data_IF_005840009116
#
_entry.id   IF_005840009116
#
_cell.length_a   1.000
_cell.length_b   1.000
_cell.length_c   1.000
_cell.angle_alpha   90.00
_cell.angle_beta   90.00
_cell.angle_gamma   90.00
#
_symmetry.space_group_name_H-M   'P 1'
#
loop_
_entity.id
_entity.type
_entity.pdbx_description
1 polymer ?
#
# COMPACT_ATOMS: atom_id res chain seq x y z
N UNK A 1 -1.37 -32.92 -26.85
CA UNK A 1 -1.68 -31.53 -26.87
C UNK A 1 -2.66 -31.52 -25.87
N UNK A 2 -2.14 -31.03 -24.55
CA UNK A 2 -1.73 -29.67 -24.70
C UNK A 2 -0.59 -28.88 -23.64
N UNK A 3 0.32 -28.32 -24.45
CA UNK A 3 1.67 -27.76 -23.94
C UNK A 3 1.19 -26.47 -23.51
N UNK A 4 0.34 -25.84 -23.39
CA UNK A 4 -0.30 -24.62 -22.62
C UNK A 4 1.07 -24.27 -21.54
N UNK A 5 1.80 -22.97 -21.45
CA UNK A 5 2.97 -22.47 -20.95
C UNK A 5 1.70 -22.03 -19.94
N UNK A 6 1.97 -23.48 -18.17
CA UNK A 6 1.00 -23.11 -17.27
C UNK A 6 2.23 -21.56 -16.34
N UNK A 7 1.88 -20.46 -16.78
CA UNK A 7 2.85 -19.52 -16.27
C UNK A 7 2.70 -19.53 -14.36
N UNK A 8 4.02 -20.00 -14.15
CA UNK A 8 3.86 -20.10 -12.75
C UNK A 8 3.44 -18.30 -11.60
N UNK A 9 2.77 -19.30 -10.74
CA UNK A 9 2.46 -17.73 -9.58
C UNK A 9 3.38 -16.74 -9.31
N UNK A 10 4.91 -17.02 -9.44
CA UNK A 10 5.76 -16.10 -9.40
C UNK A 10 6.28 -15.42 -10.48
N UNK A 11 6.18 -15.94 -11.70
CA UNK A 11 5.94 -15.54 -12.99
C UNK A 11 4.64 -14.36 -13.57
N UNK A 12 3.95 -14.64 -12.98
CA UNK A 12 2.69 -13.51 -13.07
C UNK A 12 2.34 -12.66 -12.00
N UNK A 13 3.47 -12.66 -10.74
CA UNK A 13 3.05 -11.38 -9.85
C UNK A 13 3.79 -10.03 -10.36
N UNK A 14 4.87 -9.90 -11.62
CA UNK A 14 5.08 -8.51 -11.81
C UNK A 14 3.88 -8.19 -12.15
N UNK A 15 2.93 -8.73 -13.19
CA UNK A 15 1.97 -8.36 -13.96
C UNK A 15 0.47 -7.94 -12.71
N UNK A 16 0.67 -8.37 -11.57
CA UNK A 16 -0.22 -7.98 -9.79
C UNK A 16 0.32 -6.95 -9.52
N UNK A 17 1.53 -6.69 -9.85
CA UNK A 17 1.95 -5.30 -9.21
C UNK A 17 2.44 -3.76 -9.85
N UNK A 18 1.86 -4.46 -11.20
CA UNK A 18 1.88 -3.37 -12.19
C UNK A 18 0.39 -2.69 -11.91
N UNK A 19 -0.92 -3.59 -11.89
CA UNK A 19 -1.89 -3.50 -11.38
C UNK A 19 -2.58 -2.84 -10.57
N UNK A 20 -1.73 -3.03 -9.46
CA UNK A 20 -1.96 -2.44 -8.13
C UNK A 20 -1.40 -0.70 -8.26
N UNK A 21 -0.10 -1.17 -8.93
CA UNK A 21 0.55 0.61 -9.44
C UNK A 21 -0.48 1.41 -9.98
N UNK A 22 -0.82 0.72 -11.40
CA UNK A 22 -2.30 1.20 -11.83
C UNK A 22 -3.46 1.59 -11.23
N UNK A 23 -4.32 0.73 -10.33
CA UNK A 23 -5.22 0.90 -9.63
C UNK A 23 -4.90 2.47 -8.76
N UNK A 24 -3.60 2.24 -7.95
CA UNK A 24 -3.12 3.94 -7.07
C UNK A 24 -3.18 4.81 -7.88
N UNK A 25 -2.73 4.74 -9.16
CA UNK A 25 -3.21 5.71 -10.32
C UNK A 25 -4.55 6.79 -10.22
N UNK A 26 -5.60 5.42 -10.28
CA UNK A 26 -6.88 5.51 -10.59
C UNK A 26 -7.57 5.89 -9.60
N UNK A 27 -7.19 5.81 -8.31
CA UNK A 27 -7.41 6.35 -6.86
C UNK A 27 -7.13 7.80 -6.68
N UNK A 28 -5.89 7.96 -6.93
CA UNK A 28 -5.48 9.42 -7.23
C UNK A 28 -6.42 9.89 -8.04
N UNK A 29 -7.30 9.62 -8.29
CA UNK A 29 -8.48 10.83 -9.57
C UNK A 29 -9.67 10.31 -9.24
N UNK A 30 -9.54 9.66 -8.19
CA UNK A 30 -10.95 9.46 -7.37
C UNK A 30 -11.59 7.90 -8.21
N UNK A 31 -11.23 7.16 -8.93
CA UNK A 31 -12.07 5.56 -9.18
C UNK A 31 -11.09 5.37 -8.47
N UNK A 32 -11.79 3.98 -7.73
CA UNK A 32 -11.56 3.17 -6.81
C UNK A 32 -11.82 1.91 -7.26
N UNK A 33 -12.68 1.82 -8.39
CA UNK A 33 -13.09 0.65 -8.91
C UNK A 33 -11.57 -0.48 -9.46
N UNK A 34 -10.67 -0.24 -9.83
CA UNK A 34 -10.01 -1.01 -10.04
C UNK A 34 -9.07 -1.43 -8.63
N UNK A 35 -8.49 -1.05 -7.76
CA UNK A 35 -8.29 -1.08 -6.73
C UNK A 35 -8.98 -2.17 -5.87
N UNK A 36 -10.31 -2.03 -5.60
CA UNK A 36 -11.29 -2.92 -5.15
C UNK A 36 -11.50 -3.97 -6.07
N UNK A 37 -11.34 -3.88 -7.36
CA UNK A 37 -11.22 -5.28 -8.12
C UNK A 37 -9.90 -6.11 -7.57
N UNK A 38 -9.07 -5.50 -7.29
CA UNK A 38 -7.51 -6.53 -7.18
C UNK A 38 -7.38 -6.88 -5.58
N UNK A 39 -8.58 -6.31 -4.66
CA UNK A 39 -8.57 -6.87 -3.63
C UNK A 39 -9.09 -8.51 -3.48
N UNK A 40 -8.49 -9.10 -2.33
CA UNK A 40 -9.20 -10.38 -1.96
C UNK A 40 -10.29 -10.23 -1.23
N UNK A 41 -11.62 -11.00 -1.58
CA UNK A 41 -12.79 -10.35 -1.22
C UNK A 41 -13.30 -11.46 0.22
N UNK A 42 -11.80 -12.55 0.82
CA UNK A 42 -11.90 -12.98 1.74
C UNK A 42 -12.00 -12.16 3.07
N UNK A 43 -12.53 -12.99 4.16
CA UNK A 43 -12.68 -12.85 5.31
C UNK A 43 -11.57 -12.25 6.05
N UNK A 44 -10.48 -12.68 5.75
CA UNK A 44 -8.94 -12.96 6.31
C UNK A 44 -8.47 -11.23 5.74
N UNK A 45 -8.83 -10.18 4.82
CA UNK A 45 -8.24 -9.66 4.61
C UNK A 45 -8.33 -8.16 5.03
N UNK A 46 -7.01 -7.61 5.18
CA UNK A 46 -7.28 -6.49 5.70
C UNK A 46 -6.60 -5.49 5.40
N UNK A 47 -6.74 -3.77 6.03
CA UNK A 47 -6.23 -2.74 5.29
C UNK A 47 -5.68 -1.67 6.21
N UNK A 48 -5.22 -1.30 6.42
CA UNK A 48 -4.45 -0.83 7.78
C UNK A 48 -3.83 0.95 6.65
N UNK A 49 -4.63 2.20 6.14
CA UNK A 49 -4.35 3.09 5.58
C UNK A 49 -3.98 4.19 6.50
N UNK A 50 -2.96 5.44 5.71
CA UNK A 50 -2.90 6.44 7.09
C UNK A 50 -3.37 7.75 7.26
N UNK A 51 -4.74 7.14 7.18
CA UNK A 51 -6.05 7.96 7.69
C UNK A 51 -6.33 6.94 8.66
N UNK A 52 -5.73 5.97 9.69
CA UNK A 52 -5.63 5.81 10.65
C UNK A 52 -7.00 4.41 10.58
N UNK A 53 -6.87 3.95 11.94
CA UNK A 53 -7.61 2.46 12.00
C UNK A 53 -7.51 1.25 11.23
N UNK A 54 -8.40 0.67 10.89
CA UNK A 54 -7.94 -0.73 10.38
C UNK A 54 -9.19 -1.31 9.73
N UNK A 55 -9.22 -2.00 8.93
CA UNK A 55 -10.60 -2.37 8.26
C UNK A 55 -10.17 -4.26 8.20
N UNK A 56 -11.63 -5.25 8.08
CA UNK A 56 -11.05 -6.72 8.46
C UNK A 56 -12.34 -6.82 7.62
N UNK A 57 -11.78 -7.58 6.25
CA UNK A 57 -12.88 -8.80 5.49
C UNK A 57 -13.36 -7.23 4.34
N UNK A 58 -13.25 -7.65 3.15
CA UNK A 58 -14.37 -7.51 2.01
C UNK A 58 -15.30 -6.32 2.77
N UNK A 59 -16.20 -6.24 3.06
CA UNK A 59 -17.13 -5.14 3.31
C UNK A 59 -16.55 -4.21 4.15
N UNK A 60 -16.09 -4.16 4.83
CA UNK A 60 -14.93 -2.40 5.55
C UNK A 60 -13.82 -2.30 4.92
N UNK A 61 -13.60 -3.15 3.91
CA UNK A 61 -12.08 -2.82 3.00
C UNK A 61 -12.89 -1.74 1.65
N UNK A 62 -13.88 -2.59 1.29
CA UNK A 62 -14.89 -1.76 0.04
C UNK A 62 -15.38 -0.39 0.61
N UNK A 63 -16.17 -0.52 1.60
CA UNK A 63 -16.65 0.69 2.12
C UNK A 63 -15.41 2.27 2.18
N UNK A 64 -14.65 1.42 2.74
CA UNK A 64 -13.08 2.41 2.99
C UNK A 64 -12.65 3.05 1.71
N UNK A 65 -12.27 2.27 0.77
CA UNK A 65 -12.32 2.63 -0.73
C UNK A 65 -13.22 3.55 -1.37
N UNK A 66 -14.35 3.17 -1.13
CA UNK A 66 -15.64 4.28 -1.19
C UNK A 66 -15.48 5.69 -0.69
N UNK A 67 -15.34 5.76 0.43
CA UNK A 67 -15.26 6.78 1.26
C UNK A 67 -13.58 7.91 0.79
N UNK A 68 -12.52 6.89 0.35
CA UNK A 68 -11.14 7.50 -0.02
C UNK A 68 -11.69 8.18 -1.19
N UNK A 69 -12.21 7.51 -2.45
CA UNK A 69 -12.66 7.70 -3.59
C UNK A 69 -12.96 9.58 -3.69
N UNK A 70 -13.81 9.72 -2.33
CA UNK A 70 -14.67 10.95 -2.58
C UNK A 70 -13.24 12.77 -2.18
N UNK A 71 -12.62 11.84 -1.81
CA UNK A 71 -11.11 12.31 -1.36
C UNK A 71 -10.31 13.18 -2.26
N UNK A 72 -10.05 12.01 -3.37
CA UNK A 72 -9.36 12.46 -4.23
C UNK A 72 -9.86 13.04 -5.60
N UNK A 73 -9.10 14.53 -6.56
CA UNK A 73 -9.98 15.28 -7.56
C UNK A 73 -8.84 15.12 -8.64
N UNK A 74 -7.92 14.24 -8.31
CA UNK A 74 -7.14 14.33 -9.47
C UNK A 74 -5.68 14.61 -8.95
N UNK A 75 -4.80 13.41 -9.90
CA UNK A 75 -3.20 13.69 -9.45
C UNK A 75 -2.21 12.12 -9.65
N UNK A 76 -1.09 12.43 -9.15
CA UNK A 76 -0.57 11.52 -9.49
C UNK A 76 0.08 10.02 -7.87
N UNK A 77 0.57 9.38 -8.50
CA UNK A 77 0.87 8.19 -7.19
C UNK A 77 2.54 8.03 -8.12
N UNK A 78 3.28 8.03 -7.65
CA UNK A 78 4.74 7.43 -7.57
C UNK A 78 4.87 6.26 -6.66
N UNK A 79 5.97 5.33 -7.30
CA UNK A 79 6.54 4.02 -6.03
C UNK A 79 7.95 4.09 -6.34
N UNK A 80 8.68 3.85 -5.35
CA UNK A 80 9.99 3.22 -5.06
C UNK A 80 9.43 2.12 -4.62
N UNK A 81 10.50 0.90 -5.36
CA UNK A 81 10.58 -0.47 -5.01
C UNK A 81 11.52 -0.82 -3.72
N UNK A 82 11.15 -1.23 -2.25
CA UNK A 82 12.37 -1.31 -1.51
C UNK A 82 12.71 -2.91 -1.55
N UNK A 83 11.89 -3.89 -1.59
CA UNK A 83 11.65 -4.92 -1.43
C UNK A 83 10.87 -5.64 -2.47
N UNK A 84 10.58 -7.00 -2.67
CA UNK A 84 9.65 -7.67 -3.53
C UNK A 84 10.18 -9.62 -3.09
N UNK A 85 9.65 -10.32 -2.56
CA UNK A 85 9.66 -11.72 -1.94
C UNK A 85 7.84 -12.08 -2.02
N UNK A 86 8.77 -13.05 -3.32
CA UNK A 86 7.56 -14.28 -3.81
C UNK A 86 7.44 -15.70 -3.77
N UNK A 87 6.93 -16.18 -2.48
CA UNK A 87 6.32 -17.64 -2.86
C UNK A 87 5.19 -18.19 -3.57
N UNK A 88 4.97 -19.38 -3.38
CA UNK A 88 4.15 -20.15 -4.00
C UNK A 88 2.95 -19.42 -3.98
N UNK A 89 2.10 -19.22 -2.69
CA UNK A 89 1.08 -18.83 -2.40
C UNK A 89 0.79 -17.45 -2.03
N UNK A 90 1.92 -16.63 -1.23
CA UNK A 90 1.91 -15.37 -0.60
C UNK A 90 3.09 -14.74 -1.28
N UNK A 91 3.00 -13.53 -1.94
CA UNK A 91 3.87 -12.65 -2.01
C UNK A 91 3.99 -11.39 -1.59
N UNK A 92 5.07 -10.80 -0.74
CA UNK A 92 4.70 -9.27 -0.76
C UNK A 92 6.33 -8.17 -1.06
N UNK A 93 5.34 -6.83 -0.92
CA UNK A 93 6.55 -5.85 -1.25
C UNK A 93 6.44 -4.95 0.12
N UNK A 94 7.83 -4.10 0.30
CA UNK A 94 7.55 -3.01 0.74
C UNK A 94 7.94 -1.93 -0.29
N UNK A 95 7.56 -0.83 0.20
CA UNK A 95 7.57 0.63 -1.10
C UNK A 95 6.97 1.31 -0.18
N UNK A 96 8.48 2.52 -0.92
CA UNK A 96 7.49 3.56 -0.23
C UNK A 96 6.60 4.71 -1.75
N UNK A 97 5.67 5.28 -1.21
CA UNK A 97 4.55 5.44 -2.17
C UNK A 97 4.19 7.10 -2.05
N UNK A 98 4.58 7.89 -3.01
CA UNK A 98 4.09 9.12 -3.28
C UNK A 98 3.34 9.72 -3.85
N UNK A 99 2.06 10.56 -3.22
CA UNK A 99 1.39 10.88 -3.61
C UNK A 99 1.76 12.75 -3.79
N UNK A 100 0.86 13.08 -5.14
CA UNK A 100 0.71 14.81 -5.96
C UNK A 100 -0.12 14.92 -6.05
N UNK A 101 -1.83 14.64 -5.25
CA UNK A 101 -2.70 15.02 -5.41
C UNK A 101 -3.63 15.82 -4.81
N UNK A 102 -4.71 16.25 -5.64
CA UNK A 102 -6.24 17.40 -4.99
C UNK A 102 -6.55 17.04 -4.37
N UNK A 103 -7.02 17.82 -3.44
CA UNK A 103 -8.13 17.41 -2.12
C UNK A 103 -8.86 18.71 -2.26
N UNK A 104 -10.27 17.88 -1.75
CA UNK A 104 -11.46 19.38 -1.64
C UNK A 104 -10.91 20.05 -0.96
N UNK A 105 -11.57 21.50 -1.34
CA UNK A 105 -11.16 22.67 -0.63
C UNK A 105 -10.02 23.37 -0.21
N UNK A 106 -8.63 22.25 -1.19
CA UNK A 106 -7.46 23.24 -1.10
C UNK A 106 -6.94 23.56 -2.24
N UNK A 107 -6.80 24.82 -2.77
CA UNK A 107 -6.46 25.43 -3.82
C UNK A 107 -4.94 25.29 -4.36
N UNK A 108 -4.09 24.33 -3.70
CA UNK A 108 -2.92 23.54 -3.99
C UNK A 108 -2.72 22.35 -3.84
N UNK A 109 -1.77 21.98 -4.71
CA UNK A 109 -1.78 20.26 -4.65
C UNK A 109 -1.39 19.87 -3.41
N UNK A 110 -1.88 18.67 -2.51
CA UNK A 110 -1.19 18.30 -1.39
C UNK A 110 -0.15 17.21 -1.68
N UNK A 111 0.79 17.17 -0.51
CA UNK A 111 2.32 16.26 -0.85
C UNK A 111 2.15 15.42 0.37
N UNK A 112 2.35 13.99 -0.03
CA UNK A 112 3.02 12.94 0.88
C UNK A 112 3.42 11.80 0.38
N UNK A 113 4.48 11.53 1.39
CA UNK A 113 5.12 9.84 1.33
C UNK A 113 4.63 8.74 2.11
N UNK A 114 4.51 7.97 1.56
CA UNK A 114 4.42 6.53 2.73
C UNK A 114 5.11 5.76 2.93
N UNK A 115 5.52 4.79 3.82
CA UNK A 115 6.57 3.54 3.47
C UNK A 115 4.55 2.70 3.85
N UNK A 116 5.02 1.24 3.01
CA UNK A 116 4.14 0.40 2.61
C UNK A 116 4.28 -0.84 2.74
N UNK A 117 3.70 -1.82 3.27
CA UNK A 117 3.54 -2.86 3.03
C UNK A 117 2.15 -3.60 2.39
N UNK A 118 2.81 -4.08 0.96
CA UNK A 118 1.44 -5.22 0.19
C UNK A 118 1.54 -6.28 0.74
N UNK A 119 0.72 -7.64 1.05
CA UNK A 119 0.85 -8.62 0.75
C UNK A 119 -0.34 -8.82 0.10
N UNK A 120 -0.15 -9.99 -0.85
CA UNK A 120 -0.65 -10.43 -1.79
C UNK A 120 -0.94 -12.22 -1.97
N UNK A 121 -2.04 -12.65 -1.93
CA UNK A 121 -2.12 -14.28 -2.33
C UNK A 121 -2.93 -14.40 -3.94
N UNK A 122 -2.27 -15.90 -4.02
CA UNK A 122 -2.76 -16.46 -5.07
C UNK A 122 -3.89 -17.22 -4.63
N UNK A 123 -4.69 -16.65 -5.46
CA UNK A 123 -6.28 -17.05 -5.55
C UNK A 123 -7.20 -17.17 -6.78
N UNK A 124 -7.77 -18.02 -6.88
CA UNK A 124 -8.31 -18.39 -8.00
C UNK A 124 -7.69 -18.04 -9.60
N UNK A 125 -6.37 -18.40 -9.81
CA UNK A 125 -5.38 -18.68 -10.87
C UNK A 125 -4.96 -16.79 -10.55
N UNK A 126 -5.28 -16.30 -9.75
CA UNK A 126 -4.72 -14.45 -10.07
C UNK A 126 -4.01 -14.35 -8.32
N UNK A 127 -2.98 -13.45 -8.56
CA UNK A 127 -2.89 -12.31 -7.33
C UNK A 127 -3.92 -11.83 -6.55
N UNK A 128 -4.48 -11.48 -5.79
CA UNK A 128 -4.62 -10.64 -5.04
C UNK A 128 -4.38 -10.04 -3.99
N UNK A 129 -4.73 -8.54 -3.52
CA UNK A 129 -4.31 -7.79 -2.68
C UNK A 129 -5.33 -8.38 -0.81
N UNK A 130 -4.29 -9.01 -0.19
CA UNK A 130 -5.12 -9.51 0.99
C UNK A 130 -4.45 -8.76 2.13
N UNK A 131 -3.41 -7.97 1.84
CA UNK A 131 -3.23 -7.27 2.83
C UNK A 131 -2.79 -5.92 2.67
N UNK A 132 -2.55 -4.41 2.94
CA UNK A 132 -2.13 -3.56 2.34
C UNK A 132 -1.80 -2.71 3.89
N UNK A 133 -1.05 -2.37 4.25
CA UNK A 133 -0.28 -1.62 5.44
C UNK A 133 0.32 -0.04 4.89
N UNK A 134 -0.01 1.14 5.48
CA UNK A 134 0.82 2.11 4.55
C UNK A 134 0.45 3.17 5.79
N UNK A 135 1.91 3.97 6.12
CA UNK A 135 1.96 4.97 7.21
C UNK A 135 2.97 6.29 6.62
N UNK A 136 2.18 7.08 7.16
CA UNK A 136 3.62 8.62 6.58
C UNK A 136 5.20 8.21 7.05
N UNK A 137 5.49 8.40 5.63
CA UNK A 137 7.20 7.90 5.56
C UNK A 137 7.82 9.18 6.95
N UNK A 138 8.19 8.81 7.80
CA UNK A 138 8.61 10.11 8.67
C UNK A 138 10.15 9.61 8.87
N UNK A 139 11.31 10.74 9.26
CA UNK A 139 12.36 10.63 9.28
C UNK A 139 13.17 9.87 10.05
N UNK A 140 14.16 9.00 9.78
CA UNK A 140 14.98 8.69 10.75
C UNK A 140 15.34 8.73 11.86
N UNK A 141 14.80 8.75 13.13
CA UNK A 141 15.08 9.52 14.11
C UNK A 141 16.58 8.86 14.95
N UNK A 142 17.51 9.98 14.74
CA UNK A 142 18.81 9.53 15.39
C UNK A 142 18.52 9.17 16.84
N UNK A 143 18.90 8.13 17.46
CA UNK A 143 18.77 7.51 18.91
C UNK A 143 19.67 8.77 19.58
N UNK A 144 18.07 9.06 20.37
CA UNK A 144 18.97 10.04 21.29
C UNK A 144 19.90 9.70 22.79
N UNK A 145 21.28 10.35 22.38
CA UNK A 145 22.13 10.06 23.07
C UNK A 145 21.59 10.51 24.54
N UNK A 146 20.72 9.07 24.99
CA UNK A 146 20.81 8.88 26.36
C UNK A 146 22.10 9.49 27.02
N UNK A 147 22.23 10.30 27.92
CA UNK A 147 22.81 10.58 29.12
C UNK A 147 24.80 10.18 29.32
N UNK A 148 24.95 11.18 28.39
CA UNK A 148 26.55 11.60 28.89
C UNK A 148 26.04 12.32 30.29
N UNK A 149 26.99 11.46 31.09
CA UNK A 149 26.69 12.02 32.69
C UNK A 149 26.88 13.29 32.79
N UNK A 150 25.92 13.78 34.13
CA UNK A 150 26.78 14.71 34.67
C UNK A 150 27.44 13.82 35.78
N UNK A 151 28.32 13.70 35.57
CA UNK A 151 29.49 13.66 36.66
C UNK A 151 30.78 14.50 36.87
N UNK A 152 30.27 15.22 37.77
CA UNK A 152 31.50 16.35 38.49
C UNK A 152 30.38 17.73 39.38
N UNK A 153 29.21 17.41 40.09
CA UNK A 153 28.96 18.22 41.64
C UNK A 153 29.71 17.38 42.76
N UNK A 154 30.65 18.57 43.20
CA UNK A 154 31.37 18.26 44.53
C UNK A 154 32.45 17.08 44.94
N UNK A 155 33.66 18.20 45.04
CA UNK A 155 34.39 17.94 46.25
C UNK A 155 34.59 19.62 46.56
#
# INVERSE_FOLDING_TARGET
>A
MDGAPHTSPAATFPTALARLRAALASVANGDVGPIKALYSHADDATSMYGWGGYEKGWDAISKRWDWAGQQFKGGTVSHENVTTIIGAELAYTTDIESFDVRLPGMDQPTRWTNRVTHVFRFEDGSWRLLHRHANRLEGQYEPAQRLGGNANAQA
#
